data_IF_878138558995
#
_entry.id   IF_878138558995
#
_cell.length_a   1.000
_cell.length_b   1.000
_cell.length_c   1.000
_cell.angle_alpha   90.00
_cell.angle_beta   90.00
_cell.angle_gamma   90.00
#
_symmetry.space_group_name_H-M   'P 1'
#
loop_
_entity.id
_entity.type
_entity.pdbx_description
1 polymer ?
#
# COMPACT_ATOMS: atom_id res chain seq x y z
N UNK A 1 7.87 10.92 -15.72
CA UNK A 1 8.81 11.56 -14.12
C UNK A 1 8.03 10.62 -13.50
N UNK A 2 8.94 9.97 -12.42
CA UNK A 2 8.82 9.30 -11.20
C UNK A 2 7.93 9.92 -10.00
N UNK A 3 6.59 8.41 -10.14
CA UNK A 3 5.73 9.98 -8.93
C UNK A 3 6.48 9.40 -7.85
N UNK A 4 5.66 10.34 -6.61
CA UNK A 4 6.26 10.61 -5.68
C UNK A 4 6.13 9.89 -4.64
N UNK A 5 7.15 9.13 -3.68
CA UNK A 5 6.45 8.10 -3.11
C UNK A 5 5.28 8.00 -1.97
N UNK A 6 4.78 9.24 -1.89
CA UNK A 6 3.23 9.77 -1.13
C UNK A 6 2.52 8.98 -2.24
N UNK A 7 2.36 9.24 -3.87
CA UNK A 7 1.33 8.60 -4.68
C UNK A 7 1.72 7.22 -5.30
N UNK A 8 2.76 6.62 -4.75
CA UNK A 8 2.43 5.07 -5.05
C UNK A 8 2.36 4.47 -3.99
N UNK A 9 2.63 5.11 -2.63
CA UNK A 9 1.48 4.54 -1.30
C UNK A 9 0.32 4.61 -1.56
N UNK A 10 -0.30 6.24 -2.05
CA UNK A 10 -1.81 6.25 -1.85
C UNK A 10 -2.32 5.26 -2.73
N UNK A 11 -1.43 5.10 -4.47
CA UNK A 11 -2.16 4.26 -5.44
C UNK A 11 -2.38 2.62 -4.67
N UNK A 12 -1.26 2.21 -3.95
CA UNK A 12 -1.41 0.77 -3.48
C UNK A 12 -2.31 0.48 -2.45
N UNK A 13 -2.28 1.79 -1.46
CA UNK A 13 -3.06 1.21 -0.55
C UNK A 13 -4.69 1.36 -0.41
N UNK A 14 -5.16 2.46 -1.50
CA UNK A 14 -6.79 2.55 -2.53
C UNK A 14 -6.43 1.43 -2.96
N UNK A 15 -6.17 0.83 -3.51
CA UNK A 15 -6.10 -0.28 -4.75
C UNK A 15 -6.46 -1.42 -3.81
N UNK A 16 -5.66 -1.83 -2.63
CA UNK A 16 -5.92 -2.65 -1.58
C UNK A 16 -7.09 -2.57 -0.56
N UNK A 17 -8.08 -1.22 -0.15
CA UNK A 17 -9.33 -0.61 0.10
C UNK A 17 -10.15 -1.28 -1.02
N UNK A 18 -10.15 -0.79 -2.20
CA UNK A 18 -11.01 -1.26 -3.47
C UNK A 18 -11.14 -3.16 -3.59
N UNK A 19 -10.43 -3.76 -3.09
CA UNK A 19 -10.17 -4.97 -2.83
C UNK A 19 -10.63 -5.78 -2.30
N UNK A 20 -10.39 -5.11 -0.73
CA UNK A 20 -11.04 -5.84 -0.01
C UNK A 20 -12.58 -4.95 -0.11
N UNK A 21 -13.08 -4.36 -0.20
CA UNK A 21 -14.23 -3.65 -0.15
C UNK A 21 -15.36 -4.43 -0.78
N UNK A 22 -14.68 -4.66 -2.23
CA UNK A 22 -15.75 -5.36 -3.33
C UNK A 22 -15.90 -6.90 -3.08
N UNK A 23 -15.33 -8.07 -1.80
CA UNK A 23 -15.85 -8.85 -1.01
C UNK A 23 -16.17 -8.70 0.71
N UNK A 24 -16.18 -7.85 0.66
CA UNK A 24 -16.64 -6.88 2.09
C UNK A 24 -17.64 -5.74 2.39
N UNK A 25 -17.17 -4.34 3.24
CA UNK A 25 -17.17 -3.01 3.47
C UNK A 25 -16.30 -2.78 3.72
N UNK A 26 -16.55 -1.09 2.97
CA UNK A 26 -15.49 -0.25 3.01
C UNK A 26 -15.08 -0.16 4.49
N UNK A 27 -15.52 -0.05 5.30
CA UNK A 27 -15.48 -0.12 7.07
C UNK A 27 -14.18 -0.74 7.51
N UNK A 28 -14.83 -2.26 6.83
CA UNK A 28 -13.72 -3.48 7.17
C UNK A 28 -12.12 -3.15 6.24
N UNK A 29 -12.84 -2.83 5.10
CA UNK A 29 -11.45 -2.46 4.01
C UNK A 29 -10.28 -1.54 5.05
N UNK A 30 -10.86 0.18 5.63
CA UNK A 30 -10.14 0.43 6.18
C UNK A 30 -9.32 -0.18 7.41
N UNK A 31 -10.58 -0.99 8.88
CA UNK A 31 -9.85 -1.57 9.49
C UNK A 31 -8.84 -2.44 9.32
N UNK A 32 -8.66 -2.98 8.13
CA UNK A 32 -7.58 -3.76 7.46
C UNK A 32 -6.25 -3.13 7.13
N UNK A 33 -6.51 -2.30 6.63
CA UNK A 33 -5.09 -0.67 6.12
C UNK A 33 -5.05 -0.63 7.42
N UNK A 34 -5.93 -0.21 8.05
CA UNK A 34 -4.77 0.44 9.90
C UNK A 34 -4.16 -0.34 10.29
N UNK A 35 -5.06 -1.93 10.45
CA UNK A 35 -4.17 -2.51 11.46
C UNK A 35 -2.47 -3.06 10.80
N UNK A 36 -2.63 -2.81 9.38
CA UNK A 36 -1.54 -3.07 8.50
C UNK A 36 -0.39 -1.90 8.46
N UNK A 37 -0.55 -0.69 8.80
CA UNK A 37 0.11 -0.12 8.88
C UNK A 37 0.33 0.20 10.51
N UNK A 38 -0.19 0.23 11.34
CA UNK A 38 -0.23 -0.39 12.72
C UNK A 38 1.35 -1.24 12.72
N UNK A 39 0.91 -2.37 12.48
CA UNK A 39 1.51 -3.42 12.72
C UNK A 39 3.13 -3.44 12.14
N UNK A 40 3.35 -2.29 11.12
CA UNK A 40 4.93 -2.65 10.11
C UNK A 40 5.00 -1.03 10.80
N UNK A 41 4.61 -0.14 11.65
CA UNK A 41 5.04 1.02 12.04
C UNK A 41 6.46 0.65 12.75
N UNK A 42 6.29 -0.29 13.42
CA UNK A 42 7.52 -1.11 14.41
C UNK A 42 9.02 -1.17 13.12
N UNK A 43 9.02 -1.64 12.32
CA UNK A 43 9.91 -1.89 11.04
C UNK A 43 10.27 -0.87 10.48
N UNK A 44 9.18 -0.38 9.98
CA UNK A 44 9.11 1.20 8.84
C UNK A 44 8.33 2.22 10.20
N UNK A 45 9.32 3.09 10.38
CA UNK A 45 8.96 3.82 11.10
C UNK A 45 8.45 5.23 10.39
N UNK A 46 8.82 4.88 9.22
CA UNK A 46 7.56 6.07 8.29
C UNK A 46 6.37 5.78 8.18
N UNK A 47 5.45 4.89 8.41
CA UNK A 47 4.25 4.09 8.76
C UNK A 47 3.29 5.10 9.08
N UNK A 48 4.46 5.53 10.08
CA UNK A 48 3.29 7.01 11.02
C UNK A 48 2.75 7.90 10.14
N UNK A 49 3.32 7.89 9.33
CA UNK A 49 3.09 8.95 8.19
C UNK A 49 1.75 8.66 7.23
N UNK A 50 1.11 7.73 7.67
CA UNK A 50 0.28 6.95 6.95
C UNK A 50 -1.32 7.03 7.86
N UNK A 51 -2.00 7.62 7.60
CA UNK A 51 -3.38 7.39 8.24
C UNK A 51 -4.62 7.68 7.54
N UNK A 52 -5.51 6.46 7.95
CA UNK A 52 -6.33 6.05 7.54
C UNK A 52 -8.03 6.21 8.37
N UNK A 53 -8.88 7.18 7.41
CA UNK A 53 -9.59 7.76 8.19
C UNK A 53 -11.10 7.85 7.00
N UNK A 54 -11.94 6.51 7.74
CA UNK A 54 -13.41 6.83 7.16
C UNK A 54 -13.17 5.88 5.81
N UNK A 55 -12.11 5.52 5.21
CA UNK A 55 -12.31 5.01 4.05
C UNK A 55 -10.91 5.75 2.79
N UNK A 56 -10.64 6.91 3.39
CA UNK A 56 -9.36 7.77 2.80
C UNK A 56 -8.32 7.54 3.93
N UNK A 57 -7.56 7.13 2.48
CA UNK A 57 -6.15 7.40 2.71
C UNK A 57 -5.23 8.88 2.65
N UNK A 58 -4.72 9.12 4.31
CA UNK A 58 -3.61 10.51 3.74
C UNK A 58 -2.62 9.98 4.08
N UNK A 59 -1.61 10.21 2.97
CA UNK A 59 -0.06 10.23 3.81
C UNK A 59 0.10 11.66 3.62
N UNK A 60 1.06 11.83 4.46
CA UNK A 60 1.87 12.72 4.97
C UNK A 60 2.79 13.13 3.85
N UNK A 61 3.21 14.69 3.09
CA UNK A 61 4.08 15.00 2.20
C UNK A 61 5.37 14.39 2.65
N UNK A 62 5.57 14.08 3.98
CA UNK A 62 7.62 13.81 4.86
C UNK A 62 7.52 12.42 4.18
N UNK A 63 6.75 11.48 3.63
CA UNK A 63 7.25 10.44 3.25
C UNK A 63 8.41 10.04 1.43
N UNK A 64 7.86 11.22 1.09
CA UNK A 64 8.86 11.84 -0.04
C UNK A 64 10.49 11.95 0.13
N UNK A 65 10.93 12.08 1.21
CA UNK A 65 12.06 12.49 1.81
C UNK A 65 12.85 10.66 1.90
N UNK A 66 11.74 9.46 2.32
CA UNK A 66 12.11 8.16 2.57
C UNK A 66 13.20 7.58 1.01
N UNK A 67 13.45 6.67 1.14
CA UNK A 67 14.50 6.28 0.40
C UNK A 67 13.10 5.24 -0.12
N UNK A 68 13.25 5.59 -2.07
CA UNK A 68 11.92 4.81 -2.20
C UNK A 68 12.70 3.00 -2.05
N UNK A 69 13.55 2.35 -1.74
CA UNK A 69 13.93 0.66 -1.49
C UNK A 69 13.23 1.03 0.17
N UNK A 70 13.62 1.78 0.72
CA UNK A 70 12.81 1.61 2.26
C UNK A 70 10.90 1.26 1.47
N UNK A 71 10.48 1.73 1.27
CA UNK A 71 9.22 1.86 0.61
C UNK A 71 8.83 0.44 -0.24
N UNK A 72 9.46 0.31 -1.13
CA UNK A 72 9.24 -1.04 -2.10
C UNK A 72 9.72 -2.16 -0.58
N UNK A 73 10.44 -1.95 0.24
CA UNK A 73 10.78 -3.16 1.16
C UNK A 73 9.33 -3.29 2.36
N UNK A 74 8.63 -2.20 2.74
CA UNK A 74 7.49 -2.30 3.27
C UNK A 74 6.72 -2.71 2.17
N UNK A 75 6.32 -2.46 1.17
CA UNK A 75 5.00 -2.93 0.34
C UNK A 75 5.42 -4.69 -0.15
N UNK A 76 6.41 -4.62 -0.28
CA UNK A 76 6.73 -6.11 -0.37
C UNK A 76 6.06 -7.15 0.71
N UNK A 77 6.91 -6.67 1.83
CA UNK A 77 6.39 -6.88 3.16
C UNK A 77 4.99 -7.38 3.35
N UNK A 78 4.59 -6.26 3.38
CA UNK A 78 2.52 -6.13 3.02
C UNK A 78 2.27 -6.88 2.48
N UNK A 79 2.65 -7.00 1.04
CA UNK A 79 1.88 -8.34 0.20
C UNK A 79 2.42 -9.75 0.80
N UNK A 80 3.81 -9.85 1.38
CA UNK A 80 3.87 -11.09 1.44
C UNK A 80 3.75 -11.52 2.71
N UNK A 81 3.22 -10.41 3.82
CA UNK A 81 2.63 -10.78 5.03
C UNK A 81 1.12 -11.17 5.14
N UNK A 82 0.02 -10.43 4.13
CA UNK A 82 -1.16 -10.08 3.85
C UNK A 82 -1.65 -11.34 3.25
N UNK A 83 -1.07 -11.28 1.95
CA UNK A 83 -1.71 -12.25 0.64
C UNK A 83 -1.54 -13.17 0.29
N UNK A 84 -2.26 -14.12 0.21
CA UNK A 84 -2.50 -15.24 -0.81
C UNK A 84 -2.24 -15.09 -1.92
N UNK A 85 -1.48 -16.09 -2.54
CA UNK A 85 -1.36 -15.76 -4.02
C UNK A 85 -2.38 -15.85 -4.70
N UNK A 86 -3.56 -15.99 -4.52
CA UNK A 86 -5.05 -15.16 -4.82
C UNK A 86 -4.92 -13.83 -4.96
N UNK A 87 -4.85 -13.67 -3.63
CA UNK A 87 -4.96 -12.01 -3.46
C UNK A 87 -3.96 -11.49 -4.12
N UNK A 88 -2.69 -11.81 -4.24
CA UNK A 88 -1.99 -11.26 -5.01
C UNK A 88 -1.94 -11.00 -6.49
N UNK A 89 -2.36 -12.37 -7.02
CA UNK A 89 -3.60 -12.29 -8.77
C UNK A 89 -4.53 -10.99 -8.70
N UNK A 90 -5.20 -10.68 -7.76
CA UNK A 90 -6.65 -10.04 -7.62
C UNK A 90 -5.65 -8.69 -7.13
N UNK A 91 -4.61 -8.14 -6.53
CA UNK A 91 -4.26 -7.18 -6.36
C UNK A 91 -3.19 -6.25 -7.74
N UNK A 92 -2.96 -7.52 -8.44
CA UNK A 92 -2.34 -7.13 -9.95
C UNK A 92 -2.88 -6.85 -10.88
N UNK A 93 -4.51 -7.33 -10.79
CA UNK A 93 -5.50 -7.16 -11.66
C UNK A 93 -6.10 -6.01 -11.72
N UNK A 94 -6.14 -5.35 -10.59
CA UNK A 94 -6.73 -4.43 -9.85
C UNK A 94 -6.12 -2.99 -10.20
N UNK A 95 -4.54 -3.27 -9.46
CA UNK A 95 -3.12 -2.08 -9.81
C UNK A 95 -3.31 -1.33 -11.33
N UNK A 96 -3.79 -2.53 -12.51
CA UNK A 96 -3.45 -1.41 -13.43
C UNK A 96 -2.17 -1.19 -14.06
N UNK A 97 -2.03 -1.25 -15.10
CA UNK A 97 -0.25 -1.87 -15.84
C UNK A 97 0.15 -0.40 -15.24
N UNK A 98 -0.08 0.74 -14.93
CA UNK A 98 0.58 2.05 -14.42
C UNK A 98 1.20 1.94 -13.12
N UNK A 99 0.44 1.20 -12.63
CA UNK A 99 1.00 1.53 -11.12
C UNK A 99 1.80 0.33 -11.01
N UNK A 100 1.76 -0.64 -11.83
CA UNK A 100 2.34 -1.99 -11.70
C UNK A 100 3.09 -1.57 -11.65
N UNK A 101 3.89 -1.10 -12.75
CA UNK A 101 5.31 -0.67 -13.42
C UNK A 101 5.92 0.36 -12.31
N UNK A 102 4.92 1.38 -11.76
CA UNK A 102 5.90 2.09 -11.24
C UNK A 102 6.24 1.27 -9.10
N UNK A 103 5.81 0.43 -9.14
CA UNK A 103 6.13 -0.40 -8.26
C UNK A 103 7.07 -1.29 -8.77
N UNK A 104 7.50 -1.64 -9.98
CA UNK A 104 8.88 -2.62 -10.04
C UNK A 104 9.72 -1.50 -9.93
N UNK A 105 9.61 -0.45 -10.93
CA UNK A 105 10.73 0.87 -10.86
C UNK A 105 11.41 0.54 -9.43
N UNK A 106 10.27 0.83 -8.39
CA UNK A 106 11.31 0.98 -7.03
C UNK A 106 11.77 -0.83 -6.29
N UNK A 107 11.32 -1.32 -6.84
CA UNK A 107 12.13 -2.35 -6.64
C UNK A 107 10.80 -4.01 -5.88
N UNK A 108 9.32 -3.41 -5.99
CA UNK A 108 8.27 -4.22 -5.06
C UNK A 108 8.14 -5.28 -5.92
N UNK A 109 7.79 -6.61 -5.29
CA UNK A 109 7.70 -7.99 -6.11
C UNK A 109 6.22 -8.23 -6.46
N UNK A 110 5.43 -8.70 -7.07
CA UNK A 110 4.30 -8.24 -7.00
C UNK A 110 3.64 -10.03 -7.65
#
# INVERSE_FOLDING_TARGET
MAKSNQKILTDFLETIIQLVSKGTSDTYAAMVIMKFTERSSAKFPFARYIHVDSNKIKINPKINSVDPKLIANFINKEINTLFSDLFRHLLKREMGAIVYDELKEIGVKI
#
